data_IF_621100096931
#
_entry.id   IF_621100096931
#
_cell.length_a   1.000
_cell.length_b   1.000
_cell.length_c   1.000
_cell.angle_alpha   90.00
_cell.angle_beta   90.00
_cell.angle_gamma   90.00
#
_symmetry.space_group_name_H-M   'P 1'
#
loop_
_entity.id
_entity.type
_entity.pdbx_description
1 polymer ?
#
# COMPACT_ATOMS: atom_id res chain seq x y z
N UNK A 1 -19.73 18.52 8.50
CA UNK A 1 -20.54 17.32 7.24
C UNK A 1 -21.64 16.56 7.61
N UNK A 2 -22.14 15.89 9.09
CA UNK A 2 -23.26 15.30 9.10
C UNK A 2 -24.13 16.06 8.95
N UNK A 3 -24.62 16.95 9.30
CA UNK A 3 -26.03 17.61 9.60
C UNK A 3 -26.87 18.06 8.72
N UNK A 4 -25.73 18.45 7.36
CA UNK A 4 -26.45 19.19 5.94
C UNK A 4 -26.74 17.35 4.79
N UNK A 5 -25.88 16.59 5.30
CA UNK A 5 -25.38 15.13 4.35
C UNK A 5 -27.10 14.69 4.86
N UNK A 6 -27.47 14.79 6.14
CA UNK A 6 -28.36 13.91 6.57
C UNK A 6 -29.87 14.72 6.71
N UNK A 7 -29.73 16.06 6.56
CA UNK A 7 -31.01 17.37 6.66
C UNK A 7 -31.17 17.76 5.19
N UNK A 8 -30.55 17.71 4.36
CA UNK A 8 -31.00 18.51 2.94
C UNK A 8 -30.32 17.49 1.64
N UNK A 9 -28.79 17.01 2.41
CA UNK A 9 -28.86 16.21 0.55
C UNK A 9 -29.75 14.81 0.91
N UNK A 10 -29.79 13.89 1.58
CA UNK A 10 -30.10 12.41 1.70
C UNK A 10 -31.41 13.09 1.07
N UNK A 11 -32.24 13.86 1.60
CA UNK A 11 -33.44 14.12 1.71
C UNK A 11 -33.82 14.75 0.39
N UNK A 12 -33.55 15.65 -0.33
CA UNK A 12 -33.63 15.74 -1.68
C UNK A 12 -32.95 14.71 -2.69
N UNK A 13 -32.36 14.26 -2.30
CA UNK A 13 -31.88 12.12 -3.39
C UNK A 13 -32.61 11.57 -3.68
N UNK A 14 -33.51 11.44 -2.16
CA UNK A 14 -35.20 10.85 -1.80
C UNK A 14 -35.68 11.01 -2.41
N UNK A 15 -36.27 12.44 -2.61
CA UNK A 15 -37.41 13.23 -3.55
C UNK A 15 -36.97 12.95 -4.85
N UNK A 16 -35.47 13.44 -5.32
CA UNK A 16 -35.20 12.97 -6.77
C UNK A 16 -35.82 11.82 -7.13
N UNK A 17 -35.29 10.41 -6.93
CA UNK A 17 -35.69 9.64 -6.65
C UNK A 17 -37.17 8.96 -7.54
N UNK A 18 -37.61 9.85 -6.10
CA UNK A 18 -39.17 9.91 -6.79
C UNK A 18 -40.21 10.40 -7.17
N UNK A 19 -39.62 11.36 -7.83
CA UNK A 19 -39.84 12.21 -8.92
C UNK A 19 -39.20 11.90 -10.06
N UNK A 20 -37.64 11.70 -10.44
CA UNK A 20 -38.13 10.53 -11.70
C UNK A 20 -38.69 9.70 -12.53
N UNK A 21 -39.86 9.05 -12.45
CA UNK A 21 -40.73 8.64 -13.49
C UNK A 21 -41.98 10.01 -13.82
N UNK A 22 -41.74 10.53 -13.23
CA UNK A 22 -42.34 11.98 -13.70
C UNK A 22 -41.74 12.72 -14.56
N UNK A 23 -40.12 12.86 -14.93
CA UNK A 23 -39.42 13.66 -15.38
C UNK A 23 -39.23 15.34 -14.34
N UNK A 24 -39.24 14.92 -13.16
CA UNK A 24 -39.32 16.57 -12.28
C UNK A 24 -38.83 16.66 -11.29
N UNK A 25 -37.39 15.24 -11.47
CA UNK A 25 -35.95 14.92 -10.76
C UNK A 25 -34.98 16.20 -10.33
N UNK A 26 -35.05 17.32 -11.69
CA UNK A 26 -33.85 18.18 -11.78
C UNK A 26 -34.07 19.01 -10.57
N UNK A 27 -35.25 19.26 -9.99
CA UNK A 27 -35.83 20.56 -9.06
C UNK A 27 -35.00 19.79 -7.80
N UNK A 28 -35.35 18.87 -6.88
CA UNK A 28 -34.79 17.97 -5.79
C UNK A 28 -32.86 17.75 -6.17
N UNK A 29 -32.72 17.32 -7.41
CA UNK A 29 -30.89 17.70 -8.01
C UNK A 29 -30.09 18.59 -7.56
N UNK A 30 -30.84 19.61 -8.26
CA UNK A 30 -30.19 21.26 -7.69
C UNK A 30 -30.35 21.65 -6.40
N UNK A 31 -30.87 20.86 -5.49
CA UNK A 31 -31.20 21.34 -4.07
C UNK A 31 -30.09 20.28 -3.30
N UNK A 32 -29.80 18.87 -3.86
CA UNK A 32 -28.88 18.46 -3.42
C UNK A 32 -27.19 18.30 -3.49
N UNK A 33 -27.31 19.42 -5.63
CA UNK A 33 -25.90 20.14 -5.33
C UNK A 33 -25.60 21.30 -4.66
N UNK A 34 -26.54 21.93 -4.31
CA UNK A 34 -26.80 23.37 -3.20
C UNK A 34 -25.63 22.71 -1.84
N UNK A 35 -26.16 21.64 -1.63
CA UNK A 35 -26.04 20.53 -0.15
C UNK A 35 -24.36 20.07 -0.10
N UNK A 36 -24.05 19.63 -1.60
CA UNK A 36 -22.89 19.22 -1.71
C UNK A 36 -21.59 20.52 -1.65
N UNK A 37 -22.16 21.48 -2.29
CA UNK A 37 -21.73 22.90 -2.91
C UNK A 37 -20.76 23.14 -1.52
N UNK A 38 -21.97 23.54 -0.99
CA UNK A 38 -21.93 23.69 0.53
C UNK A 38 -20.80 22.94 1.73
N UNK A 39 -20.72 21.64 1.29
CA UNK A 39 -20.22 20.70 2.37
C UNK A 39 -18.62 20.64 1.56
N UNK A 40 -18.45 20.93 0.62
CA UNK A 40 -17.22 21.24 -0.01
C UNK A 40 -16.20 22.41 -0.26
N UNK A 41 -17.36 23.71 0.09
CA UNK A 41 -16.47 24.65 0.93
C UNK A 41 -16.03 24.65 2.04
N UNK A 42 -16.83 24.03 2.62
CA UNK A 42 -16.39 24.05 4.51
C UNK A 42 -15.35 23.03 4.49
N UNK A 43 -15.16 21.66 3.70
CA UNK A 43 -14.02 21.06 3.40
C UNK A 43 -12.91 21.58 2.97
N UNK A 44 -12.87 22.53 1.71
CA UNK A 44 -11.57 23.48 1.36
C UNK A 44 -11.15 24.30 2.42
N UNK A 45 -12.39 24.93 2.99
CA UNK A 45 -11.70 25.42 3.77
C UNK A 45 -11.30 25.24 5.13
N UNK A 46 -11.62 24.34 5.84
CA UNK A 46 -11.16 23.82 7.04
C UNK A 46 -9.45 22.68 6.62
N UNK A 47 -9.09 22.34 5.10
CA UNK A 47 -8.24 22.16 4.02
C UNK A 47 -7.34 22.68 3.97
N UNK A 48 -7.94 23.99 4.22
CA UNK A 48 -6.81 25.35 3.49
C UNK A 48 -6.00 25.63 5.02
N UNK A 49 -6.57 25.07 6.34
CA UNK A 49 -6.12 25.60 7.79
C UNK A 49 -4.28 25.21 7.80
N UNK A 50 -3.68 25.53 8.36
CA UNK A 50 -2.29 25.65 8.46
C UNK A 50 -2.48 24.32 9.72
N UNK A 51 -1.53 22.84 9.08
CA UNK A 51 -1.61 21.90 10.18
C UNK A 51 -3.19 21.08 10.03
N UNK A 52 -3.79 21.27 9.52
CA UNK A 52 -5.29 20.76 9.28
C UNK A 52 -5.08 19.13 9.15
N UNK A 53 -4.13 18.54 8.21
CA UNK A 53 -3.80 17.13 8.37
C UNK A 53 -2.33 17.37 8.62
N UNK A 54 -1.39 16.49 9.59
CA UNK A 54 -0.50 16.12 9.80
C UNK A 54 -0.40 15.21 9.78
N UNK A 55 0.61 14.26 8.49
CA UNK A 55 0.76 12.90 8.25
C UNK A 55 1.47 11.60 9.37
N UNK A 56 1.17 11.11 10.01
CA UNK A 56 1.64 10.31 10.97
C UNK A 56 1.29 9.33 10.77
N UNK A 57 3.10 8.24 10.91
CA UNK A 57 2.68 7.31 10.53
C UNK A 57 1.83 6.25 10.21
N UNK A 58 1.27 5.02 9.74
CA UNK A 58 0.12 4.26 10.47
C UNK A 58 0.89 3.16 11.43
N UNK A 59 -0.22 2.97 12.35
CA UNK A 59 0.04 2.69 14.02
C UNK A 59 -0.31 1.33 13.36
N UNK A 60 1.00 0.26 14.26
CA UNK A 60 1.03 -1.34 14.13
C UNK A 60 -0.30 -1.47 14.40
N UNK A 61 -1.29 -2.84 14.27
CA UNK A 61 -1.74 -3.49 14.73
C UNK A 61 -2.54 -3.44 16.13
N UNK A 62 -1.00 -3.87 16.94
CA UNK A 62 -1.14 -3.84 18.49
C UNK A 62 -1.09 -2.64 19.14
N UNK A 63 -0.84 -1.82 18.45
CA UNK A 63 -0.87 -0.09 19.14
C UNK A 63 -2.61 0.45 19.02
N UNK A 64 -3.04 -0.16 18.16
CA UNK A 64 -4.26 -0.11 17.80
C UNK A 64 -5.56 -0.90 19.13
N UNK A 65 -5.07 -1.53 18.99
CA UNK A 65 -5.45 -2.75 20.58
C UNK A 65 -5.88 -2.07 21.68
N UNK A 66 -4.05 -1.58 22.05
CA UNK A 66 -4.23 -0.91 23.38
C UNK A 66 -4.77 0.16 23.67
N UNK A 67 -4.64 1.25 22.61
CA UNK A 67 -5.56 2.42 22.31
C UNK A 67 -7.36 2.10 22.83
N UNK A 68 -7.30 1.12 21.71
CA UNK A 68 -9.10 0.57 21.65
C UNK A 68 -9.60 0.13 23.17
N UNK A 69 -8.37 -1.08 24.02
CA UNK A 69 -8.66 -1.11 25.38
C UNK A 69 -8.54 -0.35 26.51
N UNK A 70 -7.23 0.63 26.09
CA UNK A 70 -7.42 1.67 27.71
C UNK A 70 -8.44 2.60 26.92
N UNK A 71 -9.02 2.64 25.75
CA UNK A 71 -9.57 4.07 25.98
C UNK A 71 -11.31 3.33 26.43
N UNK A 72 -11.32 2.09 26.07
CA UNK A 72 -12.75 1.52 26.49
C UNK A 72 -12.37 1.69 28.07
N UNK A 73 -11.78 0.73 28.73
CA UNK A 73 -11.17 0.63 29.73
C UNK A 73 -11.67 2.42 30.71
N UNK A 74 -11.25 3.76 30.37
CA UNK A 74 -11.58 4.63 30.57
C UNK A 74 -12.39 5.64 30.86
N UNK A 75 -13.32 5.00 29.60
CA UNK A 75 -14.95 5.03 29.65
C UNK A 75 -16.02 3.86 29.77
N UNK A 76 -15.77 2.97 30.06
CA UNK A 76 -16.22 2.28 30.92
C UNK A 76 -16.89 2.00 32.86
N UNK A 77 -15.53 2.18 33.07
CA UNK A 77 -15.07 2.36 34.67
C UNK A 77 -14.82 3.68 35.34
N UNK A 78 -15.86 3.84 36.44
CA UNK A 78 -16.10 5.02 37.48
C UNK A 78 -14.96 5.58 38.32
N UNK A 79 -14.87 6.69 38.22
CA UNK A 79 -13.66 6.87 40.17
C UNK A 79 -12.04 6.83 39.00
N UNK A 80 -11.65 6.53 40.50
CA UNK A 80 -9.58 6.51 40.30
C UNK A 80 -9.43 5.41 39.27
N UNK A 81 -10.23 4.10 39.42
CA UNK A 81 -10.35 3.27 38.56
C UNK A 81 -9.84 2.65 37.45
N UNK A 82 -10.39 4.05 36.33
CA UNK A 82 -10.85 4.20 35.17
C UNK A 82 -8.88 4.87 34.64
N UNK A 83 -8.21 5.41 35.72
CA UNK A 83 -6.90 5.85 35.34
C UNK A 83 -5.90 4.75 34.78
N UNK A 84 -6.43 3.55 35.22
CA UNK A 84 -5.51 2.60 34.89
C UNK A 84 -5.72 2.25 32.95
N UNK A 85 -6.38 2.67 32.79
CA UNK A 85 -6.46 2.68 31.03
C UNK A 85 -5.51 3.75 30.56
N UNK A 86 -4.48 4.27 30.93
CA UNK A 86 -3.33 5.77 31.08
C UNK A 86 -2.23 5.14 30.26
N UNK A 87 -1.82 3.57 31.55
CA UNK A 87 -0.73 3.31 31.25
C UNK A 87 -0.38 2.17 29.70
N UNK A 88 -1.96 1.88 29.23
CA UNK A 88 -1.67 0.93 28.14
C UNK A 88 -2.47 2.26 27.38
N UNK A 89 -2.65 2.75 27.37
CA UNK A 89 -2.58 4.45 25.89
C UNK A 89 -1.04 4.63 26.16
N UNK A 90 -0.26 4.93 27.08
CA UNK A 90 1.06 5.50 26.91
C UNK A 90 1.85 4.47 26.97
N UNK A 91 1.60 3.32 26.57
CA UNK A 91 2.58 2.08 26.09
C UNK A 91 2.22 2.16 24.43
N UNK A 92 0.82 2.56 24.53
CA UNK A 92 0.51 2.69 22.89
C UNK A 92 1.36 3.47 22.18
N UNK A 93 1.09 4.85 22.43
CA UNK A 93 2.10 5.54 21.89
C UNK A 93 3.54 5.48 22.00
N UNK A 94 3.87 5.12 22.65
CA UNK A 94 5.65 4.67 23.26
C UNK A 94 5.97 3.66 22.33
N UNK A 95 5.20 2.92 21.75
CA UNK A 95 5.48 1.46 20.98
C UNK A 95 5.23 2.12 19.05
N UNK A 96 4.13 2.90 19.13
CA UNK A 96 3.58 3.78 17.97
C UNK A 96 4.69 4.51 17.42
N UNK A 97 5.45 5.47 18.34
CA UNK A 97 6.54 6.30 18.42
C UNK A 97 7.81 5.35 17.51
N UNK A 98 7.86 4.98 19.06
CA UNK A 98 9.50 3.62 18.47
C UNK A 98 9.29 2.93 17.40
N UNK A 99 8.64 3.25 15.92
CA UNK A 99 8.93 2.76 14.55
C UNK A 99 8.32 1.54 14.76
N UNK A 100 7.24 1.16 13.77
CA UNK A 100 6.98 -0.20 13.72
C UNK A 100 8.45 -0.17 12.80
N UNK A 101 8.51 -2.03 12.65
CA UNK A 101 9.77 -2.01 11.17
C UNK A 101 8.40 -2.24 10.18
N UNK A 102 9.03 -0.92 9.36
CA UNK A 102 8.20 -0.35 7.64
C UNK A 102 9.31 -1.50 6.49
N UNK A 103 8.35 -2.27 5.41
CA UNK A 103 8.99 -3.07 4.51
C UNK A 103 9.72 -2.40 3.69
N UNK A 104 11.05 -2.83 3.25
CA UNK A 104 12.33 -1.95 3.14
C UNK A 104 11.85 -2.13 1.60
N UNK A 105 11.15 -2.68 0.56
CA UNK A 105 11.05 -2.87 -0.32
C UNK A 105 9.08 -3.08 -0.56
N UNK A 106 8.86 -2.13 -1.16
CA UNK A 106 7.25 -2.63 -1.75
C UNK A 106 6.64 -2.71 -3.13
N UNK A 107 6.30 -3.54 -3.82
CA UNK A 107 5.71 -3.86 -4.56
C UNK A 107 4.73 -3.79 -5.19
N UNK A 108 3.89 -3.43 -6.12
CA UNK A 108 2.93 -3.11 -6.60
C UNK A 108 2.33 -4.42 -7.47
N UNK A 109 0.71 -5.15 -7.18
CA UNK A 109 0.15 -6.18 -8.05
C UNK A 109 0.28 -5.64 -9.17
N UNK A 110 1.38 -7.09 -9.73
CA UNK A 110 1.55 -7.15 -11.21
C UNK A 110 2.95 -6.62 -11.52
N UNK A 111 3.46 -5.67 -10.85
CA UNK A 111 5.07 -5.06 -10.94
C UNK A 111 4.68 -3.73 -11.51
N UNK A 112 3.27 -3.19 -11.54
CA UNK A 112 3.39 -1.69 -12.05
C UNK A 112 4.63 -0.82 -11.88
N UNK A 113 4.75 -0.73 -10.35
CA UNK A 113 5.17 -0.04 -9.46
C UNK A 113 6.12 -0.65 -8.01
N UNK A 114 7.22 -0.03 -7.69
CA UNK A 114 7.89 -0.44 -6.48
C UNK A 114 8.37 0.87 -6.26
N UNK A 115 8.68 0.89 -4.45
CA UNK A 115 9.09 1.37 -3.58
C UNK A 115 10.00 1.18 -2.62
N UNK A 116 11.27 1.83 -2.82
CA UNK A 116 12.24 1.58 -1.55
C UNK A 116 12.45 2.14 -0.49
N UNK A 117 12.30 2.01 0.83
CA UNK A 117 12.26 2.87 2.08
C UNK A 117 13.74 3.22 1.90
N UNK A 118 13.47 4.32 2.03
CA UNK A 118 15.39 5.29 2.68
C UNK A 118 15.32 6.00 3.65
N UNK A 119 16.38 6.20 4.43
CA UNK A 119 16.15 7.60 5.34
C UNK A 119 15.85 9.11 4.73
N UNK A 120 15.21 9.12 3.80
CA UNK A 120 14.43 10.86 3.10
C UNK A 120 13.05 10.04 3.07
N UNK A 121 12.71 8.53 3.20
CA UNK A 121 11.59 8.19 2.89
C UNK A 121 11.51 7.58 2.21
N UNK A 122 9.87 7.11 1.36
CA UNK A 122 10.24 5.86 0.06
C UNK A 122 10.47 6.80 -1.26
N UNK A 123 11.06 6.30 -1.44
CA UNK A 123 11.57 6.90 -2.46
C UNK A 123 11.29 5.55 -3.77
N UNK A 124 10.33 6.37 -4.95
CA UNK A 124 9.46 5.11 -5.62
C UNK A 124 10.01 5.47 -7.38
N UNK A 125 10.02 4.08 -8.17
CA UNK A 125 10.63 3.76 -9.52
C UNK A 125 9.81 4.72 -9.96
N UNK A 126 10.83 5.91 -11.09
CA UNK A 126 10.51 7.46 -11.94
C UNK A 126 10.04 6.61 -12.98
N UNK A 127 10.01 5.40 -13.26
CA UNK A 127 9.71 4.99 -14.89
C UNK A 127 8.04 4.66 -14.62
N UNK A 128 7.56 4.21 -13.73
CA UNK A 128 6.39 3.72 -13.96
C UNK A 128 5.95 3.85 -12.82
N UNK A 129 5.18 5.02 -11.87
CA UNK A 129 4.39 5.00 -10.60
C UNK A 129 2.78 4.56 -10.73
N UNK A 130 2.39 4.32 -10.23
CA UNK A 130 0.96 3.22 -10.26
C UNK A 130 0.69 4.34 -9.03
N UNK A 131 0.36 5.41 -9.04
CA UNK A 131 0.00 6.79 -8.25
C UNK A 131 -1.07 6.25 -7.20
N UNK A 132 -2.07 5.38 -7.93
CA UNK A 132 -3.05 4.82 -6.43
C UNK A 132 -2.09 3.77 -5.10
N UNK A 133 -1.06 3.41 -5.74
CA UNK A 133 -0.43 2.43 -5.06
C UNK A 133 0.30 3.49 -4.20
N UNK A 134 1.19 4.17 -5.32
CA UNK A 134 2.30 4.81 -4.36
C UNK A 134 1.61 5.94 -3.43
N UNK A 135 0.50 6.37 -3.72
CA UNK A 135 -0.22 7.57 -2.71
C UNK A 135 -0.33 7.21 -1.44
N UNK A 136 -0.95 5.58 -1.58
CA UNK A 136 -1.50 4.62 -0.21
C UNK A 136 -0.27 4.17 0.52
N UNK A 137 1.05 3.81 0.00
CA UNK A 137 2.37 3.96 0.69
C UNK A 137 2.89 5.05 1.44
N UNK A 138 2.57 6.03 0.78
CA UNK A 138 3.14 7.41 1.47
C UNK A 138 2.19 7.76 2.49
N UNK A 139 0.88 7.77 2.64
CA UNK A 139 0.28 7.71 3.29
C UNK A 139 0.10 7.09 4.37
N UNK A 140 0.57 5.85 4.22
CA UNK A 140 1.24 4.72 5.23
C UNK A 140 2.15 4.87 6.32
N UNK A 141 2.89 5.59 5.60
CA UNK A 141 4.17 5.50 5.72
C UNK A 141 3.90 7.09 6.56
N UNK A 142 3.07 8.16 6.64
CA UNK A 142 3.07 9.61 7.45
C UNK A 142 4.02 10.25 6.93
N UNK A 143 3.92 10.40 4.78
CA UNK A 143 5.15 10.94 4.19
C UNK A 143 3.67 11.87 3.19
N UNK A 144 4.32 13.29 3.66
CA UNK A 144 3.76 13.96 3.23
C UNK A 144 3.88 14.25 1.42
N UNK A 145 5.26 14.16 1.32
CA UNK A 145 5.13 14.16 -0.33
C UNK A 145 4.32 13.78 -1.15
N UNK A 146 4.36 14.55 -2.56
CA UNK A 146 4.05 13.87 -3.45
C UNK A 146 4.43 12.62 -4.44
N UNK A 147 4.19 12.39 -5.09
CA UNK A 147 4.34 10.47 -6.10
C UNK A 147 5.57 11.42 -7.03
N UNK A 148 5.46 12.78 -7.17
CA UNK A 148 6.55 13.34 -7.97
C UNK A 148 7.86 13.48 -6.98
N UNK A 149 7.61 13.99 -5.84
CA UNK A 149 8.39 14.31 -5.25
C UNK A 149 9.23 13.07 -4.26
N UNK A 150 8.12 11.81 -4.20
CA UNK A 150 9.15 10.63 -3.53
C UNK A 150 9.72 9.55 -4.82
N UNK A 151 9.55 10.13 -6.29
CA UNK A 151 10.33 9.35 -7.43
C UNK A 151 12.06 10.41 -7.69
N UNK A 152 11.87 11.61 -7.17
CA UNK A 152 12.74 12.34 -7.12
C UNK A 152 13.91 11.66 -6.11
N UNK A 153 13.38 11.13 -5.09
CA UNK A 153 14.57 10.68 -3.98
C UNK A 153 15.97 10.00 -4.74
N UNK A 154 17.00 10.29 -4.22
CA UNK A 154 17.87 8.96 -4.31
C UNK A 154 18.01 7.91 -4.28
N UNK A 155 17.40 7.22 -4.68
CA UNK A 155 17.75 5.79 -4.40
C UNK A 155 17.89 4.74 -5.52
N UNK A 156 16.74 4.97 -6.62
CA UNK A 156 17.06 4.45 -7.76
C UNK A 156 17.95 5.10 -8.97
N UNK A 157 19.17 4.35 -9.61
CA UNK A 157 19.64 4.57 -10.25
C UNK A 157 19.32 3.18 -11.50
N UNK A 158 19.64 4.09 -13.24
CA UNK A 158 19.10 3.83 -14.19
C UNK A 158 20.73 3.02 -14.94
N UNK A 159 19.99 1.96 -15.81
CA UNK A 159 21.46 0.77 -15.93
C UNK A 159 20.90 0.14 -17.42
N UNK A 160 20.72 1.21 -18.19
CA UNK A 160 19.58 1.11 -19.52
C UNK A 160 18.46 0.80 -19.10
N UNK A 161 17.83 0.00 -19.26
CA UNK A 161 16.20 -0.87 -19.36
C UNK A 161 16.50 -1.12 -17.85
N UNK A 162 17.32 -0.94 -17.42
CA UNK A 162 17.17 -1.98 -16.00
C UNK A 162 17.17 -0.46 -15.10
N UNK A 163 16.22 -0.62 -13.53
CA UNK A 163 16.52 0.27 -12.40
C UNK A 163 16.61 -0.30 -11.41
N UNK A 164 17.66 -0.16 -10.66
CA UNK A 164 18.46 -0.99 -9.71
C UNK A 164 18.27 0.36 -8.03
N UNK A 165 18.12 -0.63 -7.04
CA UNK A 165 17.89 0.31 -6.08
C UNK A 165 18.29 -0.28 -4.80
N UNK A 166 19.46 -0.36 -3.84
CA UNK A 166 19.65 -1.20 -2.68
C UNK A 166 18.57 -1.09 -1.64
N UNK A 167 18.18 -2.17 -1.07
CA UNK A 167 17.42 -2.12 -0.15
C UNK A 167 17.75 -2.64 1.19
N UNK A 168 17.21 -2.86 2.66
CA UNK A 168 17.29 -3.95 3.72
C UNK A 168 18.81 -4.54 3.77
N UNK A 169 20.44 -4.49 4.04
CA UNK A 169 21.09 -5.51 5.01
C UNK A 169 21.54 -5.68 3.61
N UNK A 170 21.90 -5.01 2.83
CA UNK A 170 22.34 -5.25 1.21
C UNK A 170 22.18 -6.34 0.35
N UNK A 171 20.30 -6.31 0.18
CA UNK A 171 20.02 -6.61 -0.92
C UNK A 171 19.40 -5.47 -1.51
N UNK A 172 19.31 -6.33 -3.31
CA UNK A 172 19.06 -5.06 -3.97
C UNK A 172 18.00 -5.61 -5.04
N UNK A 173 17.22 -4.49 -5.56
CA UNK A 173 15.83 -4.87 -6.57
C UNK A 173 16.77 -4.08 -7.70
N UNK A 174 16.48 -5.25 -8.94
CA UNK A 174 16.65 -4.87 -10.69
C UNK A 174 15.14 -5.46 -11.05
N UNK A 175 14.78 -3.72 -11.51
CA UNK A 175 13.29 -3.95 -12.38
C UNK A 175 13.94 -3.72 -13.37
N UNK A 176 13.08 -4.92 -14.77
CA UNK A 176 13.12 -4.67 -15.67
C UNK A 176 12.36 -3.78 -16.41
N UNK A 177 12.83 -2.33 -17.47
CA UNK A 177 11.80 -1.49 -17.98
C UNK A 177 11.54 -1.72 -19.17
N UNK A 178 12.17 -2.64 -20.10
CA UNK A 178 12.19 -2.97 -21.19
C UNK A 178 11.56 -3.80 -22.32
N UNK A 179 11.28 -3.25 -23.60
CA UNK A 179 10.27 -4.66 -24.04
C UNK A 179 10.48 -6.12 -24.55
N UNK A 180 11.85 -6.43 -24.85
CA UNK A 180 12.64 -7.74 -25.17
C UNK A 180 13.66 -7.82 -23.91
N UNK A 181 13.30 -9.43 -23.72
CA UNK A 181 14.58 -9.65 -22.74
C UNK A 181 14.90 -11.33 -23.04
N UNK A 182 16.24 -11.79 -23.35
CA UNK A 182 16.70 -12.98 -23.08
C UNK A 182 16.76 -13.94 -22.48
N UNK A 183 16.46 -15.23 -21.92
CA UNK A 183 16.56 -15.56 -20.84
C UNK A 183 18.17 -16.01 -20.13
N UNK A 184 19.05 -15.92 -21.07
CA UNK A 184 20.82 -15.35 -20.63
C UNK A 184 20.66 -14.34 -19.72
N UNK A 185 20.08 -13.16 -20.45
CA UNK A 185 20.27 -11.88 -20.12
C UNK A 185 19.23 -11.79 -18.65
N UNK A 186 18.38 -12.14 -18.98
CA UNK A 186 17.54 -12.54 -17.23
C UNK A 186 18.32 -12.75 -16.01
N UNK A 187 18.67 -14.05 -16.24
CA UNK A 187 19.90 -15.30 -15.66
C UNK A 187 21.00 -14.46 -15.38
N UNK A 188 21.71 -13.59 -15.91
CA UNK A 188 22.93 -12.66 -15.33
C UNK A 188 22.49 -11.37 -14.40
N UNK A 189 21.28 -11.36 -14.37
CA UNK A 189 20.79 -10.10 -13.46
C UNK A 189 20.77 -11.08 -12.13
N UNK A 190 21.00 -11.86 -11.79
CA UNK A 190 20.39 -13.18 -10.64
C UNK A 190 21.77 -13.09 -10.14
N UNK A 191 21.77 -12.22 -8.92
CA UNK A 191 23.24 -12.25 -8.21
C UNK A 191 22.66 -12.84 -6.61
N UNK A 192 23.45 -13.18 -5.86
CA UNK A 192 23.12 -13.44 -4.23
C UNK A 192 22.64 -12.05 -3.80
N UNK A 193 21.68 -12.19 -2.82
CA UNK A 193 20.53 -11.12 -2.50
C UNK A 193 19.88 -10.49 -3.22
N UNK A 194 19.90 -10.31 -4.50
CA UNK A 194 18.99 -9.70 -5.38
C UNK A 194 17.72 -10.04 -5.82
N UNK A 195 16.55 -9.58 -5.67
CA UNK A 195 15.16 -9.51 -6.47
C UNK A 195 15.44 -8.78 -7.61
N UNK A 196 15.13 -9.60 -8.63
CA UNK A 196 14.91 -9.37 -9.91
C UNK A 196 13.10 -8.97 -10.59
N UNK A 197 13.28 -8.37 -10.70
CA UNK A 197 11.20 -7.75 -11.03
C UNK A 197 11.34 -7.38 -12.71
N UNK A 198 11.02 -8.43 -13.30
CA UNK A 198 10.45 -8.59 -15.18
C UNK A 198 9.15 -8.92 -14.99
N UNK A 199 8.06 -7.98 -14.78
CA UNK A 199 6.36 -8.51 -15.23
C UNK A 199 5.82 -8.96 -16.36
N UNK A 200 7.00 -8.40 -17.52
CA UNK A 200 6.81 -8.23 -18.85
C UNK A 200 7.66 -9.13 -20.01
N UNK A 201 8.26 -10.08 -19.53
CA UNK A 201 8.86 -10.85 -20.31
C UNK A 201 7.96 -11.94 -21.35
N UNK A 202 8.00 -12.98 -21.56
CA UNK A 202 7.39 -13.82 -22.35
C UNK A 202 7.70 -14.90 -20.70
N UNK A 203 6.75 -15.78 -21.23
CA UNK A 203 6.15 -16.56 -19.79
C UNK A 203 7.58 -17.74 -20.08
N UNK A 204 7.73 -17.81 -21.58
CA UNK A 204 8.63 -19.25 -22.17
C UNK A 204 10.21 -18.72 -21.56
N UNK A 205 10.91 -17.31 -21.38
CA UNK A 205 11.89 -16.55 -21.15
C UNK A 205 11.79 -16.84 -19.58
N UNK A 206 10.75 -16.55 -18.95
CA UNK A 206 10.31 -16.63 -17.25
C UNK A 206 11.24 -17.57 -16.85
N UNK A 207 9.74 -18.79 -17.46
CA UNK A 207 10.73 -20.35 -16.99
C UNK A 207 12.08 -20.85 -17.31
N UNK A 208 12.61 -20.64 -18.40
CA UNK A 208 14.16 -21.10 -18.59
C UNK A 208 14.95 -20.15 -17.70
N UNK A 209 14.68 -18.86 -17.05
CA UNK A 209 15.99 -18.29 -16.62
C UNK A 209 15.64 -18.68 -14.93
N UNK A 210 14.11 -19.58 -14.79
CA UNK A 210 13.51 -19.67 -13.38
C UNK A 210 14.75 -21.07 -13.33
N UNK A 211 14.27 -21.92 -14.10
CA UNK A 211 15.13 -23.60 -14.48
C UNK A 211 16.53 -23.38 -14.08
N UNK A 212 17.21 -22.18 -14.94
CA UNK A 212 18.62 -21.69 -14.75
C UNK A 212 19.10 -21.06 -13.06
N UNK A 213 17.96 -20.43 -12.81
CA UNK A 213 18.18 -19.91 -11.31
C UNK A 213 17.80 -21.01 -9.91
N UNK A 214 17.25 -21.95 -10.35
CA UNK A 214 17.06 -22.70 -9.19
C UNK A 214 17.57 -23.02 -7.88
N UNK A 215 19.20 -22.80 -8.14
CA UNK A 215 20.10 -23.38 -6.97
C UNK A 215 20.60 -21.65 -6.48
N UNK A 216 20.06 -20.79 -6.35
CA UNK A 216 20.39 -19.20 -5.41
C UNK A 216 19.80 -18.56 -4.85
N UNK A 217 20.55 -17.89 -4.08
CA UNK A 217 19.94 -16.95 -2.88
C UNK A 217 19.08 -15.72 -4.02
N UNK A 218 18.44 -15.98 -5.20
CA UNK A 218 18.27 -14.55 -5.69
C UNK A 218 16.58 -14.96 -6.04
N UNK A 219 15.79 -13.96 -5.95
CA UNK A 219 14.45 -14.25 -5.67
C UNK A 219 13.46 -13.37 -7.52
N UNK A 220 13.53 -14.03 -8.65
CA UNK A 220 12.76 -13.68 -9.58
C UNK A 220 11.46 -13.66 -9.34
N UNK A 221 10.91 -12.65 -10.22
CA UNK A 221 9.64 -12.25 -9.89
C UNK A 221 8.60 -11.66 -11.43
N UNK A 222 8.28 -12.90 -11.64
CA UNK A 222 8.22 -12.10 -13.45
C UNK A 222 6.10 -12.35 -13.50
N UNK A 223 5.52 -12.03 -14.39
CA UNK A 223 4.18 -12.03 -14.48
C UNK A 223 3.64 -12.72 -13.67
N UNK A 224 3.39 -14.17 -13.98
CA UNK A 224 2.52 -15.25 -13.50
C UNK A 224 2.99 -15.24 -11.88
N UNK A 225 4.23 -15.52 -11.44
CA UNK A 225 4.52 -14.98 -9.73
C UNK A 225 3.84 -13.99 -9.45
N UNK A 226 3.57 -12.68 -10.05
CA UNK A 226 2.63 -11.89 -9.46
C UNK A 226 1.67 -11.63 -9.38
N UNK A 227 1.14 -12.66 -10.19
CA UNK A 227 -0.16 -12.77 -10.37
C UNK A 227 -0.63 -13.39 -9.63
N UNK A 228 -0.29 -14.75 -9.05
CA UNK A 228 -0.50 -15.54 -7.38
C UNK A 228 -0.41 -14.94 -6.19
N UNK A 229 0.64 -14.01 -6.23
CA UNK A 229 0.95 -13.38 -4.82
C UNK A 229 0.59 -12.20 -4.71
N UNK A 230 0.23 -11.16 -5.52
CA UNK A 230 -0.36 -9.95 -5.49
C UNK A 230 0.89 -9.43 -5.59
N UNK A 231 0.15 -8.10 -4.43
CA UNK A 231 1.20 -6.95 -3.85
C UNK A 231 2.33 -7.65 -2.74
N UNK A 232 3.39 -7.40 -2.84
CA UNK A 232 4.48 -7.68 -2.14
C UNK A 232 5.27 -6.68 -1.35
N UNK A 233 5.61 -7.22 0.39
CA UNK A 233 6.35 -6.53 1.01
C UNK A 233 7.39 -7.27 1.30
N UNK A 234 8.63 -6.47 1.08
CA UNK A 234 9.68 -7.46 1.21
C UNK A 234 10.80 -6.60 2.20
N UNK A 235 11.44 -7.44 3.42
CA UNK A 235 12.18 -7.00 4.28
C UNK A 235 13.53 -8.05 3.98
N UNK A 236 14.80 -7.07 3.90
CA UNK A 236 16.32 -8.03 3.77
C UNK A 236 16.43 -7.95 5.28
N UNK A 237 17.13 -8.94 5.59
CA UNK A 237 17.53 -9.63 7.11
C UNK A 237 18.69 -10.21 7.18
N UNK A 238 19.74 -9.88 7.04
CA UNK A 238 20.96 -10.39 7.02
C UNK A 238 21.27 -11.31 5.71
N UNK A 239 21.03 -12.55 5.25
CA UNK A 239 21.20 -13.14 4.47
C UNK A 239 19.54 -13.52 3.97
N UNK A 240 18.95 -13.54 5.00
CA UNK A 240 17.27 -13.82 4.43
C UNK A 240 16.50 -12.80 4.01
N UNK A 241 15.29 -13.26 2.84
CA UNK A 241 14.75 -12.14 2.73
C UNK A 241 13.27 -12.90 3.48
N UNK A 242 12.22 -11.65 4.01
CA UNK A 242 11.23 -12.09 4.32
C UNK A 242 10.25 -11.50 3.12
N UNK A 243 9.32 -12.23 2.94
CA UNK A 243 8.50 -11.61 1.62
C UNK A 243 7.03 -12.22 2.09
N UNK A 244 6.53 -11.22 2.73
CA UNK A 244 4.95 -10.84 2.58
C UNK A 244 4.19 -10.45 1.60
N UNK A 245 2.99 -11.13 1.37
CA UNK A 245 2.29 -11.18 -0.03
C UNK A 245 1.06 -10.88 0.58
N UNK A 246 0.60 -10.26 -0.04
CA UNK A 246 -1.19 -9.82 -0.27
C UNK A 246 -2.08 -11.01 -0.21
N UNK A 247 -1.80 -12.12 -0.43
CA UNK A 247 -2.35 -13.57 -0.85
C UNK A 247 -2.29 -14.56 0.21
N UNK A 248 -0.84 -13.99 1.06
CA UNK A 248 -1.23 -15.01 2.68
C UNK A 248 -2.03 -14.63 3.49
N UNK A 249 -2.91 -13.84 3.59
CA UNK A 249 -4.16 -13.38 4.82
C UNK A 249 -5.39 -13.77 3.88
N UNK A 250 -5.35 -14.00 2.46
CA UNK A 250 -6.68 -13.94 1.90
C UNK A 250 -7.00 -15.53 1.26
N UNK A 251 -5.90 -16.08 1.08
CA UNK A 251 -6.28 -18.03 0.59
C UNK A 251 -7.08 -18.71 1.63
N UNK A 252 -7.83 -17.86 3.06
CA UNK A 252 -8.58 -18.49 3.51
C UNK A 252 -9.90 -17.92 3.76
N UNK A 253 -10.09 -16.98 3.09
CA UNK A 253 -11.57 -16.49 2.53
C UNK A 253 -12.40 -17.79 1.81
N UNK A 254 -13.29 -18.55 2.43
CA UNK A 254 -14.58 -19.32 2.25
C UNK A 254 -15.44 -18.73 0.43
N UNK A 255 -15.38 -17.41 0.37
CA UNK A 255 -16.05 -16.91 -0.94
C UNK A 255 -15.38 -16.80 -1.99
N UNK A 256 -13.79 -17.13 -1.78
CA UNK A 256 -13.06 -17.53 -3.29
C UNK A 256 -13.62 -18.95 -3.34
N UNK A 257 -14.08 -19.63 -4.74
CA UNK A 257 -14.29 -20.57 -5.01
C UNK A 257 -13.07 -21.59 -4.96
N UNK A 258 -12.39 -22.80 -4.96
CA UNK A 258 -11.42 -23.59 -4.73
C UNK A 258 -10.74 -23.35 -6.31
N UNK A 259 -10.20 -22.47 -6.41
CA UNK A 259 -9.36 -22.59 -7.48
C UNK A 259 -7.89 -23.50 -7.32
N UNK A 260 -8.05 -25.09 -7.96
CA UNK A 260 -7.38 -26.10 -7.41
C UNK A 260 -5.82 -25.70 -6.88
N UNK A 261 -5.34 -26.09 -5.70
CA UNK A 261 -4.01 -26.29 -5.57
C UNK A 261 -4.06 -27.40 -5.99
N UNK A 262 -3.27 -27.79 -7.21
CA UNK A 262 -2.15 -29.04 -7.64
C UNK A 262 -1.11 -29.18 -6.59
N UNK A 263 -1.60 -30.06 -6.13
CA UNK A 263 -0.07 -30.49 -4.96
C UNK A 263 1.01 -30.69 -6.15
N UNK A 264 2.49 -31.05 -6.43
CA UNK A 264 3.49 -31.76 -6.52
C UNK A 264 4.26 -31.82 -5.33
N UNK A 265 4.04 -33.05 -4.32
CA UNK A 265 4.92 -33.52 -3.82
C UNK A 265 5.73 -34.19 -5.15
N UNK A 266 7.28 -33.93 -4.75
CA UNK A 266 8.25 -35.23 -3.50
C UNK A 266 9.63 -34.22 -3.89
#
# INVERSE_FOLDING_TARGET
AVPVMGAVVAPALAGAAALAPLGLEAWPLRIAGVGIDWILRVADTVAGWEGAARPIAAAPQFALWLITLGGLWLCLWRGRLRLAGLPALALAAALWLGGAPRPDLLIAPGGAAAGVMTPQGRALDPARPDRFAAETWLRRDGDAATVAEAAARPAFTAEGPWRVAPFGDGWEVRIFRGARLSALALTRQCAPKTVVLAPRIAPRVAAQAQAGAAAGPCLLLDRAGLAARGALALSGKGDRLVVEDATAGRAARLWRGAGAVSGAGE
#
